data_IF_392710816823
#
_entry.id   IF_392710816823
#
_cell.length_a   1.000
_cell.length_b   1.000
_cell.length_c   1.000
_cell.angle_alpha   90.00
_cell.angle_beta   90.00
_cell.angle_gamma   90.00
#
_symmetry.space_group_name_H-M   'P 1'
#
loop_
_entity.id
_entity.type
_entity.pdbx_description
1 polymer ?
#
# COMPACT_ATOMS: atom_id res chain seq x y z
N UNK A 1 7.15 0.74 -6.26
CA UNK A 1 7.66 -0.31 -7.55
C UNK A 1 8.37 -0.72 -6.20
N UNK A 2 9.27 -1.70 -6.74
CA UNK A 2 10.79 -2.22 -5.86
C UNK A 2 11.47 -1.07 -6.48
N UNK A 3 12.17 -0.84 -5.59
CA UNK A 3 13.84 -0.67 -5.99
C UNK A 3 14.92 -1.26 -5.79
N UNK A 4 15.72 -1.25 -6.82
CA UNK A 4 16.94 -2.30 -7.10
C UNK A 4 18.24 -1.51 -6.49
N UNK A 5 18.37 -0.12 -5.93
CA UNK A 5 19.32 0.04 -5.60
C UNK A 5 19.14 0.05 -4.18
N UNK A 6 18.39 -0.24 -3.58
CA UNK A 6 17.52 0.04 -2.26
C UNK A 6 16.25 -0.55 -1.96
N UNK A 7 16.33 -2.10 -1.56
CA UNK A 7 15.17 -2.46 -1.48
C UNK A 7 14.59 -1.75 -0.43
N UNK A 8 14.74 -1.54 0.53
CA UNK A 8 13.97 -1.29 1.55
C UNK A 8 12.89 0.00 1.27
N UNK A 9 13.54 0.83 0.00
CA UNK A 9 13.15 1.90 -0.09
C UNK A 9 12.11 1.79 -1.37
N UNK A 10 10.99 1.12 -1.29
CA UNK A 10 10.23 1.61 -2.76
C UNK A 10 9.88 2.52 -3.52
N UNK A 11 9.86 3.25 -4.67
CA UNK A 11 9.36 4.42 -5.67
C UNK A 11 7.72 3.82 -5.44
N UNK A 12 7.38 5.52 -4.92
CA UNK A 12 5.88 5.79 -5.29
C UNK A 12 5.62 6.99 -6.11
N UNK A 13 4.83 7.13 -7.22
CA UNK A 13 4.54 8.28 -7.77
C UNK A 13 2.76 8.44 -7.89
N UNK A 14 2.32 9.42 -7.07
CA UNK A 14 0.75 9.86 -7.61
C UNK A 14 0.55 9.90 -9.27
N UNK A 15 -0.51 9.26 -9.64
CA UNK A 15 -1.34 8.89 -10.50
C UNK A 15 -2.20 9.88 -10.24
N UNK A 16 -3.12 9.51 -9.26
CA UNK A 16 -4.42 10.90 -9.37
C UNK A 16 -4.59 10.40 -7.27
N UNK A 17 -4.42 12.09 -7.42
CA UNK A 17 -4.34 12.61 -5.96
C UNK A 17 -6.06 13.22 -5.71
N UNK A 18 -6.59 12.00 -4.68
CA UNK A 18 -7.96 12.28 -3.87
C UNK A 18 -7.59 13.19 -3.03
N UNK A 19 -8.14 14.09 -1.54
CA UNK A 19 -7.24 14.85 -0.76
C UNK A 19 -7.63 13.93 0.22
N UNK A 20 -6.94 13.91 1.41
CA UNK A 20 -7.58 12.41 2.35
C UNK A 20 -7.12 11.06 2.26
N UNK A 21 -6.91 10.81 0.78
CA UNK A 21 -6.76 9.01 0.95
C UNK A 21 -5.02 8.71 0.28
N UNK A 22 -4.62 10.22 -0.09
CA UNK A 22 -3.11 9.56 -0.71
C UNK A 22 -1.84 9.24 0.01
N UNK A 23 -1.94 9.66 1.04
CA UNK A 23 -1.24 8.65 1.72
C UNK A 23 -1.31 7.65 2.73
N UNK A 24 -2.80 7.07 2.71
CA UNK A 24 -2.79 5.82 2.81
C UNK A 24 -2.79 4.78 1.70
N UNK A 25 -3.32 5.45 0.52
CA UNK A 25 -2.57 4.71 -0.73
C UNK A 25 -0.83 4.52 -1.17
N UNK A 26 -0.48 5.39 -0.95
CA UNK A 26 1.16 5.46 -0.81
C UNK A 26 1.71 4.50 0.06
N UNK A 27 1.44 4.84 1.35
CA UNK A 27 2.12 3.35 2.45
C UNK A 27 1.57 2.06 1.82
N UNK A 28 0.38 1.65 1.59
CA UNK A 28 -0.03 0.73 1.04
C UNK A 28 0.64 -0.47 -0.05
N UNK A 29 1.09 1.44 -1.01
CA UNK A 29 1.67 0.63 -2.66
C UNK A 29 2.94 0.27 -2.27
N UNK A 30 3.55 1.12 -1.56
CA UNK A 30 5.30 0.98 -1.08
C UNK A 30 5.67 -0.61 -0.24
N UNK A 31 4.56 -0.88 0.59
CA UNK A 31 4.63 -2.21 1.09
C UNK A 31 4.22 -3.33 0.37
N UNK A 32 2.62 -3.07 -0.42
CA UNK A 32 3.06 -4.04 -1.64
C UNK A 32 3.93 -3.71 -2.47
N UNK A 33 4.44 -3.24 -2.55
CA UNK A 33 6.11 -3.65 -3.82
C UNK A 33 7.10 -4.12 -3.09
N UNK A 34 7.24 -3.91 -1.99
CA UNK A 34 8.50 -4.53 -1.11
C UNK A 34 7.99 -5.80 -0.69
N UNK A 35 6.78 -6.20 -0.58
CA UNK A 35 6.78 -7.44 -0.19
C UNK A 35 6.40 -9.02 -1.24
N UNK A 36 6.17 -7.94 -2.75
CA UNK A 36 5.85 -9.12 -3.65
C UNK A 36 6.98 -9.01 -4.59
N UNK A 37 7.55 -8.19 -4.55
CA UNK A 37 8.74 -7.42 -5.88
C UNK A 37 8.40 -7.28 -6.92
N UNK A 38 6.96 -6.93 -6.87
CA UNK A 38 6.35 -6.45 -7.93
C UNK A 38 5.77 -4.67 -8.29
N UNK A 39 5.84 -4.32 -9.11
CA UNK A 39 5.41 -2.72 -9.38
C UNK A 39 3.36 -3.57 -8.90
N UNK A 40 3.37 -2.01 -7.96
CA UNK A 40 2.10 -1.98 -7.06
C UNK A 40 1.37 -0.77 -7.56
N UNK A 41 0.02 -0.68 -7.72
CA UNK A 41 -0.96 0.32 -8.24
C UNK A 41 -1.88 0.13 -7.38
N UNK A 42 -2.22 1.08 -6.71
CA UNK A 42 -3.42 1.41 -5.82
C UNK A 42 -4.30 2.74 -5.92
N UNK A 43 -5.68 2.14 -5.91
CA UNK A 43 -6.48 3.20 -5.75
C UNK A 43 -6.93 2.82 -4.72
N UNK A 44 -7.64 4.27 -3.66
CA UNK A 44 -8.26 3.99 -3.07
C UNK A 44 -8.96 5.70 -2.39
N UNK A 45 -10.44 5.03 -2.17
CA UNK A 45 -11.37 6.15 -1.74
C UNK A 45 -11.59 6.32 -0.10
N UNK A 46 -10.50 5.82 0.66
CA UNK A 46 -10.38 5.59 2.31
C UNK A 46 -9.80 7.04 2.54
N UNK A 47 -10.67 7.69 4.02
CA UNK A 47 -10.31 9.23 4.10
C UNK A 47 -10.05 8.86 5.65
N UNK A 48 -9.11 9.28 6.19
CA UNK A 48 -9.41 9.19 7.59
C UNK A 48 -9.32 10.25 8.37
N UNK A 49 -10.29 11.41 8.33
CA UNK A 49 -9.84 12.80 8.71
C UNK A 49 -10.81 12.95 9.93
N UNK A 50 -11.21 12.13 10.23
CA UNK A 50 -11.91 12.26 11.59
C UNK A 50 -11.03 10.82 12.78
N UNK A 51 -10.72 10.37 12.44
CA UNK A 51 -9.93 8.81 12.79
C UNK A 51 -8.20 9.23 13.00
N UNK A 52 -7.79 8.39 14.13
CA UNK A 52 -6.16 8.70 14.56
C UNK A 52 -5.76 7.93 13.84
N UNK A 53 -4.32 7.82 13.88
CA UNK A 53 -3.16 7.35 12.87
C UNK A 53 -3.36 5.55 13.20
N UNK A 54 -3.62 5.30 14.30
CA UNK A 54 -3.55 4.12 14.77
C UNK A 54 -4.43 3.23 13.76
N UNK A 55 -6.13 3.88 13.74
CA UNK A 55 -7.08 3.59 12.77
C UNK A 55 -6.57 3.34 11.24
N UNK A 56 -5.94 4.54 10.55
CA UNK A 56 -5.12 4.26 9.59
C UNK A 56 -4.33 3.45 9.44
N UNK A 57 -3.30 3.06 10.81
CA UNK A 57 -2.13 1.93 10.05
C UNK A 57 -3.04 0.68 10.56
N UNK A 58 -4.32 0.54 11.21
CA UNK A 58 -5.06 -0.66 11.40
C UNK A 58 -5.39 -1.21 9.76
N UNK A 59 -5.80 -0.25 9.49
CA UNK A 59 -6.61 -0.33 8.21
C UNK A 59 -5.24 -0.07 6.72
N UNK A 60 -4.38 -0.16 7.00
CA UNK A 60 -3.46 -0.35 6.36
C UNK A 60 -2.90 -1.38 6.39
N UNK A 61 -2.46 -1.93 7.71
CA UNK A 61 -2.65 -3.13 7.59
C UNK A 61 -3.16 -4.94 7.32
N UNK A 62 -4.77 -4.07 7.38
CA UNK A 62 -5.49 -5.21 7.08
C UNK A 62 -5.45 -4.95 5.50
N UNK A 63 -5.58 -4.10 4.53
CA UNK A 63 -5.63 -4.57 3.51
C UNK A 63 -4.26 -5.23 3.06
N UNK A 64 -3.35 -4.77 3.53
CA UNK A 64 -1.81 -5.78 3.02
C UNK A 64 -1.60 -7.20 3.68
N UNK A 65 -2.06 -7.42 4.43
CA UNK A 65 -2.10 -8.37 4.71
C UNK A 65 -3.46 -9.60 4.06
N UNK A 66 -4.48 -8.92 3.40
CA UNK A 66 -5.59 -9.95 2.60
C UNK A 66 -5.49 -9.89 1.46
N UNK A 67 -4.26 -8.84 0.82
CA UNK A 67 -3.63 -8.66 -0.47
C UNK A 67 -2.80 -9.84 -0.22
N UNK A 68 -1.86 -9.84 0.46
CA UNK A 68 -0.59 -11.11 0.23
C UNK A 68 -1.01 -12.60 1.06
N UNK A 69 -2.22 -12.48 1.62
CA UNK A 69 -2.93 -13.79 1.60
C UNK A 69 -3.35 -14.45 0.50
N UNK A 70 -4.15 -13.41 -0.94
CA UNK A 70 -4.97 -13.92 -1.72
C UNK A 70 -3.65 -14.02 -2.73
N UNK A 71 -2.42 -13.67 -2.79
CA UNK A 71 -1.44 -13.48 -3.37
C UNK A 71 -0.60 -15.00 -2.93
N UNK A 72 -0.39 -15.30 -1.80
CA UNK A 72 0.27 -16.86 -1.51
C UNK A 72 -0.42 -17.46 -1.79
N UNK A 73 -1.93 -17.86 -1.44
CA UNK A 73 -3.34 -18.75 -2.10
C UNK A 73 -2.98 -19.02 -3.46
N UNK A 74 -2.17 -18.41 -4.60
CA UNK A 74 -2.39 -18.31 -5.89
C UNK A 74 -0.93 -18.86 -6.56
N UNK A 75 0.14 -19.53 -5.51
CA UNK A 75 0.85 -19.77 -5.89
C UNK A 75 0.96 -21.38 -6.15
N UNK A 76 -0.15 -22.59 -5.81
CA UNK A 76 -0.10 -23.60 -6.34
C UNK A 76 -0.43 -24.11 -7.35
#
# INVERSE_FOLDING_TARGET
>A
MPNRFQPTEALSTPLYVVPGSIDFATRVAKILARRTGKPAYVGSSAVFGNYGIEEEMAGVRAVVEGVTGILDEGKD
#
